data_IF_020191243097
#
_entry.id   IF_020191243097
#
_cell.length_a   1.000
_cell.length_b   1.000
_cell.length_c   1.000
_cell.angle_alpha   90.00
_cell.angle_beta   90.00
_cell.angle_gamma   90.00
#
_symmetry.space_group_name_H-M   'P 1'
#
loop_
_entity.id
_entity.type
_entity.pdbx_description
1 polymer ?
#
# COMPACT_ATOMS: atom_id res chain seq x y z
N UNK A 1 13.20 -47.45 -55.61
CA UNK A 1 13.91 -47.09 -54.15
C UNK A 1 13.44 -45.75 -53.36
N UNK A 2 12.93 -46.12 -52.51
CA UNK A 2 12.12 -44.46 -51.51
C UNK A 2 13.12 -44.34 -50.68
N UNK A 3 13.60 -43.08 -50.32
CA UNK A 3 12.99 -42.44 -49.22
C UNK A 3 13.13 -40.60 -49.23
N UNK A 4 12.39 -40.42 -48.47
CA UNK A 4 12.15 -38.73 -48.38
C UNK A 4 12.71 -38.62 -47.20
N UNK A 5 13.39 -37.29 -47.01
CA UNK A 5 13.34 -36.59 -45.77
C UNK A 5 13.18 -35.02 -45.64
N UNK A 6 11.80 -34.37 -45.55
CA UNK A 6 11.81 -33.45 -44.77
C UNK A 6 12.47 -33.26 -43.41
N UNK A 7 13.12 -31.81 -43.36
CA UNK A 7 13.39 -31.32 -42.22
C UNK A 7 12.66 -30.82 -42.20
N UNK A 8 11.91 -30.56 -41.33
CA UNK A 8 11.09 -29.47 -40.56
C UNK A 8 11.53 -29.08 -39.26
N UNK A 9 11.96 -27.69 -38.93
CA UNK A 9 12.62 -27.16 -37.64
C UNK A 9 11.92 -26.34 -37.44
N UNK A 10 10.64 -26.34 -36.35
CA UNK A 10 9.84 -25.47 -36.18
C UNK A 10 10.37 -25.07 -34.39
N UNK A 11 10.12 -23.73 -34.78
CA UNK A 11 9.88 -23.53 -33.60
C UNK A 11 10.32 -23.61 -31.91
N UNK A 12 10.64 -23.18 -31.00
CA UNK A 12 11.19 -22.91 -29.56
C UNK A 12 10.99 -20.80 -29.29
N UNK A 13 10.44 -20.28 -29.80
CA UNK A 13 10.27 -18.80 -29.46
C UNK A 13 9.66 -19.34 -28.40
N UNK A 14 10.04 -18.74 -27.01
CA UNK A 14 9.35 -18.73 -25.73
C UNK A 14 9.26 -17.47 -25.27
N UNK A 15 7.49 -18.28 -25.69
CA UNK A 15 5.57 -17.78 -25.29
C UNK A 15 5.76 -17.65 -23.74
N UNK A 16 6.30 -16.74 -23.03
CA UNK A 16 6.52 -16.23 -21.59
C UNK A 16 6.46 -14.86 -21.97
N UNK A 17 5.94 -14.14 -22.17
CA UNK A 17 5.69 -12.94 -22.92
C UNK A 17 4.09 -12.67 -22.16
N UNK A 18 3.59 -13.47 -21.59
CA UNK A 18 1.82 -12.61 -20.94
C UNK A 18 2.20 -11.97 -20.81
N UNK A 19 1.92 -11.20 -21.39
CA UNK A 19 2.13 -9.40 -22.02
C UNK A 19 2.15 -8.05 -21.15
N UNK A 20 3.01 -7.99 -20.80
CA UNK A 20 3.44 -6.70 -19.30
C UNK A 20 2.07 -5.98 -20.23
N UNK A 21 2.34 -4.83 -21.22
CA UNK A 21 1.30 -4.73 -21.59
C UNK A 21 -0.09 -4.58 -21.97
N UNK A 22 -0.49 -6.03 -21.13
CA UNK A 22 -1.60 -6.44 -21.34
C UNK A 22 -2.19 -6.42 -19.74
N UNK A 23 -1.24 -6.15 -18.74
CA UNK A 23 -1.43 -6.02 -17.37
C UNK A 23 -1.74 -4.28 -16.92
N UNK A 24 -0.69 -4.01 -17.24
CA UNK A 24 -1.00 -1.76 -17.53
C UNK A 24 -2.36 -1.38 -18.42
N UNK A 25 -2.67 -2.44 -18.65
CA UNK A 25 -4.02 -1.66 -19.65
C UNK A 25 -5.36 -1.50 -18.59
N UNK A 26 -5.51 -2.21 -17.22
CA UNK A 26 -6.30 -2.50 -16.20
C UNK A 26 -6.23 -1.05 -15.73
N UNK A 27 -7.43 -1.33 -15.14
CA UNK A 27 -7.28 -0.09 -13.70
C UNK A 27 -6.37 -0.55 -12.84
N UNK A 28 -5.93 0.52 -12.09
CA UNK A 28 -5.02 0.68 -11.22
C UNK A 28 -5.75 -0.54 -10.06
N UNK A 29 -7.07 -0.74 -9.45
CA UNK A 29 -7.95 -1.18 -8.40
C UNK A 29 -7.65 -2.69 -9.18
N UNK A 30 -7.58 -3.02 -10.42
CA UNK A 30 -7.66 -4.40 -10.84
C UNK A 30 -6.18 -4.74 -10.98
N UNK A 31 -5.28 -3.96 -11.59
CA UNK A 31 -3.57 -4.55 -10.96
C UNK A 31 -3.32 -4.86 -9.48
N UNK A 32 -3.95 -4.06 -8.58
CA UNK A 32 -3.26 -4.60 -7.29
C UNK A 32 -4.35 -5.42 -7.21
N UNK A 33 -5.73 -5.91 -7.32
CA UNK A 33 -6.50 -7.15 -6.93
C UNK A 33 -5.69 -8.28 -7.42
N UNK A 34 -5.28 -8.33 -8.52
CA UNK A 34 -4.44 -9.23 -9.79
C UNK A 34 -2.77 -9.23 -8.35
N UNK A 35 -2.34 -8.15 -8.12
CA UNK A 35 -0.96 -8.66 -7.47
C UNK A 35 -1.71 -9.56 -5.93
N UNK A 36 -2.69 -8.66 -5.24
CA UNK A 36 -2.84 -9.44 -4.16
C UNK A 36 -3.33 -10.71 -4.26
N UNK A 37 -3.92 -11.36 -4.91
CA UNK A 37 -4.45 -12.37 -5.75
C UNK A 37 -2.90 -13.48 -5.23
N UNK A 38 -2.17 -13.03 -6.28
CA UNK A 38 -0.74 -13.39 -6.96
C UNK A 38 0.09 -14.19 -5.40
N UNK A 39 0.22 -12.98 -4.74
CA UNK A 39 1.21 -12.64 -3.30
C UNK A 39 0.38 -14.07 -2.70
N UNK A 40 -1.17 -13.79 -2.10
CA UNK A 40 -1.67 -14.54 -1.17
C UNK A 40 -1.35 -16.25 -1.91
N UNK A 41 -2.11 -16.28 -3.12
CA UNK A 41 -1.74 -17.32 -3.53
C UNK A 41 -0.22 -18.59 -3.60
N UNK A 42 1.08 -17.56 -3.03
CA UNK A 42 2.42 -17.98 -2.82
C UNK A 42 2.36 -17.96 -1.11
N UNK A 43 1.28 -17.78 -0.63
CA UNK A 43 1.67 -17.89 1.21
C UNK A 43 1.94 -16.81 1.51
N UNK A 44 1.97 -15.29 0.83
CA UNK A 44 2.68 -14.14 1.41
C UNK A 44 1.64 -13.52 2.40
N UNK A 45 1.65 -13.52 3.44
CA UNK A 45 1.16 -12.96 4.32
C UNK A 45 1.46 -11.46 4.24
N UNK A 46 0.44 -10.61 3.98
CA UNK A 46 0.06 -8.98 3.73
C UNK A 46 -0.59 -8.08 4.67
N UNK A 47 0.13 -7.15 4.84
CA UNK A 47 -0.38 -6.03 6.16
C UNK A 47 -0.49 -4.78 5.04
N UNK A 48 -2.07 -4.29 5.34
CA UNK A 48 -1.96 -3.24 4.90
C UNK A 48 -1.69 -2.48 5.45
N UNK A 49 -0.89 -1.37 4.60
CA UNK A 49 0.48 -0.42 5.26
C UNK A 49 0.01 0.85 4.72
N UNK A 50 0.02 2.42 5.43
CA UNK A 50 -0.33 3.67 4.87
C UNK A 50 -1.16 3.96 3.79
N UNK A 51 -1.92 2.85 3.31
CA UNK A 51 -3.41 2.84 2.93
C UNK A 51 -4.37 3.87 2.68
N UNK A 52 -4.41 3.87 4.01
CA UNK A 52 -5.71 5.32 4.24
C UNK A 52 -5.56 6.44 3.94
N UNK A 53 -4.37 6.73 4.28
CA UNK A 53 -3.65 7.97 3.47
C UNK A 53 -3.22 8.31 2.59
N UNK A 54 -3.26 7.01 2.00
CA UNK A 54 -2.19 7.41 0.18
C UNK A 54 -3.23 6.96 -0.40
N UNK A 55 -4.31 6.98 -0.35
CA UNK A 55 -5.47 6.88 -1.18
C UNK A 55 -5.89 7.47 -2.64
N UNK A 56 -5.32 8.41 -1.81
CA UNK A 56 -5.36 9.70 -2.48
C UNK A 56 -4.67 10.15 -3.67
N UNK A 57 -3.55 9.32 -3.40
CA UNK A 57 -2.35 9.59 -4.49
C UNK A 57 -1.98 8.66 -5.49
N UNK A 58 -3.10 7.32 -5.27
CA UNK A 58 -2.87 6.33 -6.12
C UNK A 58 -1.94 5.31 -5.87
N UNK A 59 -0.99 5.25 -4.62
CA UNK A 59 -0.24 4.50 -3.75
C UNK A 59 -0.75 3.03 -2.98
N UNK A 60 -0.85 1.72 -3.08
CA UNK A 60 -0.81 0.84 -2.59
C UNK A 60 0.27 0.59 -1.56
N UNK A 61 0.62 0.40 -0.72
CA UNK A 61 1.54 -0.13 0.30
C UNK A 61 1.06 -1.17 1.34
N UNK A 62 2.22 -1.70 1.30
CA UNK A 62 1.97 -3.14 2.61
C UNK A 62 3.15 -3.30 2.56
N UNK A 63 3.07 -3.91 3.89
CA UNK A 63 3.89 -4.69 4.62
C UNK A 63 3.81 -6.23 4.47
N UNK A 64 5.64 -6.62 4.37
CA UNK A 64 5.83 -8.09 3.87
C UNK A 64 6.68 -8.82 4.89
N UNK A 65 6.26 -9.78 5.18
CA UNK A 65 7.43 -10.59 6.13
C UNK A 65 9.09 -10.70 5.89
N UNK A 66 10.06 -10.14 6.41
CA UNK A 66 11.12 -9.82 6.03
C UNK A 66 11.72 -10.83 5.58
N UNK A 67 11.53 -12.12 5.60
CA UNK A 67 12.23 -13.21 5.21
C UNK A 67 10.92 -13.71 3.54
N UNK A 68 10.10 -12.99 3.32
CA UNK A 68 9.47 -13.27 2.14
C UNK A 68 9.52 -12.03 1.40
N UNK A 69 10.03 -11.48 1.64
CA UNK A 69 10.26 -9.61 0.56
C UNK A 69 10.77 -10.05 -0.34
N UNK A 70 11.77 -10.81 -0.70
CA UNK A 70 12.52 -11.17 -1.90
C UNK A 70 11.17 -12.17 -3.09
N UNK A 71 10.75 -13.11 -2.26
CA UNK A 71 9.52 -13.88 -3.16
C UNK A 71 8.53 -12.86 -3.98
N UNK A 72 8.12 -12.01 -2.28
CA UNK A 72 6.86 -11.35 -3.33
C UNK A 72 7.28 -10.16 -4.13
N UNK A 73 8.83 -9.56 -4.38
CA UNK A 73 9.30 -9.04 -5.04
C UNK A 73 9.16 -9.96 -6.81
N UNK A 74 9.62 -11.04 -6.58
CA UNK A 74 9.94 -12.34 -7.86
C UNK A 74 8.28 -12.31 -8.24
N UNK A 75 7.45 -12.72 -7.35
CA UNK A 75 6.16 -12.59 -7.64
C UNK A 75 5.57 -11.41 -8.78
N UNK A 76 5.75 -10.43 -8.20
CA UNK A 76 5.50 -9.00 -8.56
C UNK A 76 5.98 -9.14 -10.45
N UNK A 77 7.35 -9.39 -10.29
CA UNK A 77 7.84 -8.93 -11.20
C UNK A 77 7.17 -10.46 -12.17
N UNK A 78 7.13 -11.02 -11.80
CA UNK A 78 6.62 -12.66 -12.45
C UNK A 78 5.12 -12.54 -13.39
N UNK A 79 4.01 -11.49 -12.65
CA UNK A 79 2.61 -11.03 -12.77
C UNK A 79 2.88 -10.01 -14.11
N UNK A 80 4.27 -9.30 -14.36
CA UNK A 80 4.57 -8.44 -15.46
C UNK A 80 4.46 -7.31 -15.08
N UNK A 81 4.87 -6.84 -13.62
CA UNK A 81 5.00 -5.29 -13.15
C UNK A 81 6.37 -4.78 -13.16
N UNK A 82 6.38 -3.81 -13.77
CA UNK A 82 7.93 -3.37 -13.78
C UNK A 82 8.16 -2.32 -12.63
N UNK A 83 9.48 -2.74 -11.98
CA UNK A 83 10.27 -2.27 -10.84
C UNK A 83 10.33 -0.73 -11.05
N UNK A 84 9.92 0.32 -10.44
CA UNK A 84 10.41 1.78 -10.72
C UNK A 84 10.83 2.06 -9.11
N UNK A 85 12.11 1.96 -9.39
CA UNK A 85 12.66 2.52 -7.80
C UNK A 85 12.63 3.90 -7.80
N UNK A 86 12.84 4.49 -6.35
CA UNK A 86 12.52 5.90 -6.13
C UNK A 86 14.07 6.55 -6.66
N UNK A 87 13.62 7.81 -7.40
CA UNK A 87 14.48 8.85 -7.69
C UNK A 87 15.70 8.95 -6.60
N UNK A 88 16.44 9.68 -7.00
CA UNK A 88 17.60 10.51 -5.45
C UNK A 88 16.72 11.13 -5.08
N UNK A 89 16.50 12.29 -5.81
CA UNK A 89 15.32 13.42 -5.11
C UNK A 89 14.35 13.01 -3.96
N UNK A 90 13.81 11.89 -4.56
CA UNK A 90 12.61 11.48 -3.41
C UNK A 90 12.71 10.63 -2.50
N UNK A 91 14.12 9.86 -2.41
CA UNK A 91 15.03 9.06 -1.29
C UNK A 91 15.53 10.63 -0.44
N UNK A 92 16.15 11.51 -1.04
CA UNK A 92 16.89 12.88 -0.59
C UNK A 92 15.47 13.66 0.87
N UNK A 93 14.30 13.86 -0.08
CA UNK A 93 12.94 14.61 0.54
C UNK A 93 12.58 13.51 1.62
N UNK A 94 12.01 11.80 1.06
CA UNK A 94 10.97 11.09 1.72
C UNK A 94 11.62 10.42 2.66
N UNK A 95 12.87 10.58 2.95
CA UNK A 95 13.74 9.71 3.75
C UNK A 95 13.83 8.25 4.02
N UNK A 96 15.01 7.94 5.00
CA UNK A 96 15.39 6.33 5.40
C UNK A 96 13.65 5.22 4.95
N UNK A 97 12.87 5.73 5.33
CA UNK A 97 11.60 5.17 5.86
C UNK A 97 11.37 4.50 3.79
N UNK A 98 11.51 5.51 3.16
CA UNK A 98 11.11 5.77 1.44
C UNK A 98 11.91 4.47 1.20
N UNK A 99 12.91 4.62 1.43
CA UNK A 99 14.64 4.19 0.79
C UNK A 99 14.23 2.19 1.30
N UNK A 100 13.04 2.14 1.89
CA UNK A 100 13.39 0.73 2.31
C UNK A 100 11.76 0.00 1.73
N UNK A 101 11.25 0.78 0.84
CA UNK A 101 10.00 0.29 -0.03
C UNK A 101 11.12 -0.46 -0.90
N UNK A 102 9.96 -1.43 -1.90
CA UNK A 102 10.03 -2.10 -2.85
C UNK A 102 8.97 -1.77 -3.99
N UNK A 103 9.12 -0.80 -5.08
CA UNK A 103 8.08 -0.04 -5.93
C UNK A 103 8.05 -0.75 -7.04
N UNK A 104 6.64 -0.88 -7.67
CA UNK A 104 6.06 -1.78 -8.80
C UNK A 104 5.32 -0.70 -9.23
N UNK A 105 5.43 -0.27 -10.34
CA UNK A 105 4.15 0.54 -11.08
C UNK A 105 3.44 -0.46 -11.93
N UNK A 106 1.82 0.45 -11.67
CA UNK A 106 0.85 -0.06 -11.80
C UNK A 106 -0.33 0.56 -12.89
N UNK A 107 0.72 1.71 -13.63
CA UNK A 107 0.05 2.26 -14.56
C UNK A 107 0.88 2.36 -15.51
N UNK A 108 0.49 2.65 -17.06
CA UNK A 108 1.39 3.26 -18.35
C UNK A 108 2.29 4.28 -18.18
N UNK A 109 1.96 5.45 -17.83
CA UNK A 109 2.44 6.36 -17.25
C UNK A 109 4.28 5.96 -16.22
N UNK A 110 4.77 6.93 -16.79
CA UNK A 110 6.25 7.30 -16.56
C UNK A 110 6.37 8.23 -16.05
N UNK A 111 5.24 9.24 -16.13
CA UNK A 111 5.17 10.73 -15.39
C UNK A 111 5.44 10.49 -13.97
N UNK A 112 5.93 11.04 -13.02
CA UNK A 112 5.95 10.91 -11.61
C UNK A 112 4.60 11.55 -10.63
N UNK A 113 3.69 12.29 -11.87
CA UNK A 113 2.89 12.43 -10.60
C UNK A 113 1.90 12.01 -11.15
N UNK A 114 1.61 11.53 -12.17
CA UNK A 114 0.54 9.93 -13.12
C UNK A 114 1.05 8.86 -12.76
N UNK A 115 1.49 8.30 -11.93
CA UNK A 115 2.28 6.90 -11.63
C UNK A 115 1.50 6.27 -10.17
N UNK A 116 0.98 5.54 -10.13
CA UNK A 116 0.34 4.33 -9.54
C UNK A 116 1.24 3.65 -9.39
N UNK A 117 1.11 3.32 -7.61
CA UNK A 117 2.43 2.04 -7.87
C UNK A 117 2.20 1.29 -6.34
N UNK A 118 3.07 -0.32 -6.32
CA UNK A 118 2.41 -1.23 -5.34
C UNK A 118 3.73 -0.88 -4.51
N UNK A 119 3.99 -0.49 -3.42
CA UNK A 119 4.72 -0.41 -2.38
C UNK A 119 4.97 -1.57 -1.30
N UNK A 120 5.56 -2.11 -1.73
CA UNK A 120 6.45 -3.21 -0.41
C UNK A 120 7.35 -2.99 0.21
N UNK A 121 7.20 -3.11 2.06
CA UNK A 121 7.67 -2.35 2.70
C UNK A 121 8.50 -4.16 3.91
N UNK A 122 9.52 -4.33 4.11
CA UNK A 122 9.59 -5.15 5.62
C UNK A 122 8.83 -4.91 6.97
N UNK A 123 8.38 -6.06 7.13
CA UNK A 123 7.17 -6.31 8.20
C UNK A 123 8.14 -5.51 9.60
N UNK A 124 9.12 -5.43 9.74
CA UNK A 124 10.26 -5.58 10.93
C UNK A 124 10.35 -3.48 10.01
N UNK A 125 10.08 -2.55 9.81
CA UNK A 125 9.49 -0.98 9.50
C UNK A 125 8.84 -1.00 10.82
N UNK A 126 7.35 -2.06 10.68
CA UNK A 126 6.34 -1.25 11.43
C UNK A 126 6.43 -1.69 13.23
N UNK A 127 7.08 -2.82 13.19
CA UNK A 127 7.40 -3.76 14.80
C UNK A 127 5.68 -3.80 15.13
N UNK A 128 4.53 -4.30 14.37
CA UNK A 128 3.30 -4.36 14.47
C UNK A 128 3.52 -6.22 15.43
N UNK A 129 2.59 -6.20 16.79
CA UNK A 129 2.48 -7.43 17.18
C UNK A 129 1.20 -8.04 16.38
N UNK A 130 1.05 -9.17 16.85
CA UNK A 130 -0.36 -10.35 15.73
C UNK A 130 -1.67 -9.42 16.88
N UNK A 131 -1.74 -9.17 17.89
CA UNK A 131 -2.77 -8.70 18.64
C UNK A 131 -3.33 -7.10 17.93
N UNK A 132 -2.39 -6.44 17.65
CA UNK A 132 -2.72 -5.25 16.98
C UNK A 132 -2.51 -5.50 15.87
N UNK A 133 -3.08 -6.53 14.78
CA UNK A 133 -3.44 -6.63 13.26
C UNK A 133 -4.93 -7.40 13.79
N UNK A 134 -5.62 -7.34 12.42
CA UNK A 134 -6.81 -7.60 12.20
C UNK A 134 -7.13 -8.11 10.95
N UNK A 135 -8.01 -9.19 10.93
CA UNK A 135 -7.93 -9.92 9.21
C UNK A 135 -9.46 -9.02 8.75
N UNK A 136 -9.06 -8.46 7.95
CA UNK A 136 -10.28 -7.97 7.00
C UNK A 136 -10.17 -7.63 5.25
N UNK A 137 -11.58 -7.60 4.74
CA UNK A 137 -11.18 -7.48 3.19
C UNK A 137 -10.40 -6.05 3.20
N UNK A 138 -9.52 -5.92 1.78
CA UNK A 138 -9.02 -4.84 1.86
C UNK A 138 -10.15 -3.46 1.31
N UNK A 139 -9.71 -2.39 2.21
CA UNK A 139 -10.91 -1.15 2.35
C UNK A 139 -11.09 -0.56 0.91
N UNK A 140 -9.40 -0.35 -0.24
CA UNK A 140 -9.88 -0.34 -1.10
C UNK A 140 -9.95 -0.85 -1.97
N UNK A 141 -10.16 -2.17 -2.16
CA UNK A 141 -10.87 -2.85 -2.89
C UNK A 141 -12.25 -3.41 -2.58
N UNK A 142 -13.51 -2.56 -2.68
CA UNK A 142 -14.54 -3.11 -3.02
C UNK A 142 -15.41 -3.15 -4.25
N UNK A 143 -15.86 -4.21 -4.56
CA UNK A 143 -15.86 -5.64 -4.06
C UNK A 143 -14.44 -5.84 -4.59
N UNK A 144 -13.79 -7.06 -3.67
CA UNK A 144 -12.49 -7.99 -3.49
C UNK A 144 -12.98 -8.91 -3.59
N UNK A 145 -12.18 -9.88 -4.81
CA UNK A 145 -11.71 -11.08 -4.59
C UNK A 145 -10.42 -11.80 -3.67
N UNK A 146 -10.24 -10.96 -3.03
CA UNK A 146 -9.32 -10.80 -1.57
C UNK A 146 -9.91 -11.21 -1.05
N UNK A 147 -9.77 -12.81 -0.58
CA UNK A 147 -10.35 -13.15 1.15
C UNK A 147 -10.41 -12.17 1.96
N UNK A 148 -9.19 -11.89 2.93
CA UNK A 148 -8.75 -11.14 3.63
C UNK A 148 -7.06 -10.80 3.62
N UNK A 149 -6.97 -9.68 4.44
CA UNK A 149 -5.52 -9.08 4.45
C UNK A 149 -5.50 -9.16 6.33
N UNK A 150 -4.47 -8.41 6.59
CA UNK A 150 -4.02 -7.83 7.73
C UNK A 150 -4.07 -6.55 7.77
N UNK A 151 -4.80 -5.85 8.47
CA UNK A 151 -4.95 -4.43 8.17
C UNK A 151 -4.49 -4.00 10.24
N UNK A 152 -3.83 -3.14 10.25
CA UNK A 152 -3.39 -2.49 11.96
C UNK A 152 -4.71 -1.63 12.31
N UNK A 153 -4.80 -2.14 13.73
CA UNK A 153 -5.67 -1.18 14.46
C UNK A 153 -5.16 0.15 14.70
N UNK A 154 -6.55 0.80 14.24
CA UNK A 154 -5.91 2.45 14.84
C UNK A 154 -4.65 2.60 15.74
N UNK A 155 -4.91 2.53 17.18
CA UNK A 155 -4.30 2.59 17.97
C UNK A 155 -2.78 2.00 17.14
N UNK A 156 -2.46 0.66 16.75
CA UNK A 156 -1.50 0.29 16.19
C UNK A 156 -0.66 1.27 15.30
N UNK A 157 -1.60 1.58 14.61
CA UNK A 157 -0.83 3.11 13.50
C UNK A 157 -0.15 3.95 14.54
N UNK A 158 -0.63 4.43 15.15
CA UNK A 158 -0.67 6.03 15.85
C UNK A 158 0.52 5.55 16.82
N UNK A 159 0.64 4.68 17.85
CA UNK A 159 2.15 4.09 18.24
C UNK A 159 2.97 3.98 17.34
N UNK A 160 2.83 3.45 15.89
CA UNK A 160 3.57 3.43 15.15
C UNK A 160 4.72 4.75 14.16
N UNK A 161 3.58 5.55 14.54
CA UNK A 161 3.74 7.00 14.38
C UNK A 161 4.69 7.52 15.22
N UNK A 162 4.23 7.39 16.37
CA UNK A 162 4.70 7.97 17.76
C UNK A 162 6.31 7.41 17.57
N UNK A 163 6.44 5.99 17.76
CA UNK A 163 7.65 5.47 17.91
C UNK A 163 8.63 5.99 16.77
N UNK A 164 8.09 6.33 15.10
CA UNK A 164 9.14 6.55 13.97
C UNK A 164 9.26 8.36 14.21
N UNK A 165 8.53 8.92 14.82
CA UNK A 165 8.57 10.58 15.01
C UNK A 165 9.87 10.54 16.64
N UNK A 166 10.06 9.57 17.00
CA UNK A 166 10.70 9.43 18.42
C UNK A 166 12.29 9.20 17.81
N UNK A 167 12.42 8.51 16.46
CA UNK A 167 13.77 8.44 16.05
C UNK A 167 14.39 9.50 15.31
N UNK A 168 13.55 10.51 14.72
CA UNK A 168 14.20 11.44 14.40
C UNK A 168 14.21 12.75 15.05
N UNK A 169 15.36 13.87 14.81
CA UNK A 169 15.72 14.99 15.53
C UNK A 169 13.97 16.02 15.02
N UNK A 170 13.80 16.76 16.03
CA UNK A 170 12.71 17.50 16.50
C UNK A 170 12.09 18.70 15.02
N UNK A 171 13.61 18.79 14.39
CA UNK A 171 13.25 19.89 13.12
C UNK A 171 14.02 19.41 11.71
N UNK A 172 13.06 18.00 11.34
CA UNK A 172 13.53 17.14 10.22
C UNK A 172 12.26 17.50 9.78
N UNK A 173 12.28 16.89 8.01
CA UNK A 173 11.26 17.22 6.99
C UNK A 173 10.71 15.90 7.11
N UNK A 174 10.95 14.65 7.42
CA UNK A 174 10.31 13.37 7.97
C UNK A 174 9.94 13.54 9.06
N UNK A 175 10.63 14.21 10.40
CA UNK A 175 9.07 14.25 11.64
C UNK A 175 8.09 15.67 11.07
N UNK A 176 8.22 16.21 10.70
CA UNK A 176 7.00 16.91 9.93
C UNK A 176 5.94 15.98 9.16
N UNK A 177 6.89 15.74 8.61
CA UNK A 177 5.73 14.60 7.98
C UNK A 177 5.02 13.60 8.41
N UNK A 178 5.33 12.75 9.67
CA UNK A 178 4.41 11.97 10.58
C UNK A 178 3.47 12.86 11.53
N UNK A 179 4.39 13.70 11.86
CA UNK A 179 3.42 14.88 12.62
C UNK A 179 2.49 15.17 12.01
N UNK A 180 1.89 15.41 10.76
CA UNK A 180 0.72 16.14 10.37
C UNK A 180 -0.08 14.63 9.79
N UNK A 181 0.70 13.62 9.25
CA UNK A 181 0.29 12.15 9.06
C UNK A 181 -0.71 12.04 10.68
N UNK A 182 0.24 12.05 11.50
CA UNK A 182 -0.44 11.54 13.02
C UNK A 182 -1.80 13.02 13.23
N UNK A 183 -1.86 13.93 12.83
CA UNK A 183 -2.97 14.99 12.84
C UNK A 183 -4.23 13.99 11.99
N UNK A 184 -3.72 13.99 10.68
CA UNK A 184 -4.85 13.42 9.74
C UNK A 184 -5.62 12.26 9.96
N UNK A 185 -4.92 10.99 10.73
CA UNK A 185 -5.35 9.99 11.38
C UNK A 185 -5.90 9.94 12.87
N UNK A 186 -5.67 11.28 13.77
CA UNK A 186 -6.41 11.29 14.33
C UNK A 186 -7.54 11.63 14.06
N UNK A 187 -7.52 12.49 13.19
CA UNK A 187 -9.14 13.28 12.95
C UNK A 187 -10.11 12.47 11.97
N UNK A 188 -9.45 11.31 11.19
CA UNK A 188 -9.99 9.94 10.22
C UNK A 188 -10.28 9.15 11.57
N UNK A 189 -9.59 8.29 12.29
CA UNK A 189 -10.07 7.52 12.89
C UNK A 189 -10.70 7.70 13.94
N UNK A 190 -10.60 8.53 15.22
CA UNK A 190 -11.11 9.09 16.29
C UNK A 190 -12.07 10.00 16.07
N UNK A 191 -12.61 10.76 15.30
CA UNK A 191 -12.60 12.25 15.13
C UNK A 191 -13.95 11.37 14.41
N UNK A 192 -13.78 10.66 13.23
CA UNK A 192 -14.68 10.36 12.24
C UNK A 192 -14.82 11.31 10.97
N UNK A 193 -13.89 12.46 10.62
CA UNK A 193 -13.88 13.29 9.78
C UNK A 193 -13.26 12.80 8.17
N UNK A 194 -14.02 12.07 7.77
CA UNK A 194 -13.94 11.62 6.09
C UNK A 194 -13.15 12.90 5.45
N UNK A 195 -12.09 12.37 4.89
CA UNK A 195 -11.34 12.70 3.87
C UNK A 195 -11.88 13.48 2.93
N UNK A 196 -13.63 13.44 2.82
CA UNK A 196 -14.56 13.79 1.88
C UNK A 196 -15.60 15.15 2.03
N UNK A 197 -15.48 15.35 3.55
CA UNK A 197 -16.27 16.58 4.59
C UNK A 197 -16.24 17.68 4.68
N UNK A 198 -15.09 18.09 3.85
CA UNK A 198 -15.16 19.88 4.15
C UNK A 198 -15.90 20.08 2.84
N UNK A 199 -17.17 20.08 2.60
CA UNK A 199 -18.04 21.08 2.53
C UNK A 199 -18.39 21.93 2.44
N UNK A 200 -17.71 23.57 2.54
CA UNK A 200 -17.19 24.82 3.43
C UNK A 200 -18.42 25.46 4.17
N UNK A 201 -19.69 24.59 3.68
CA UNK A 201 -21.32 25.57 4.05
C UNK A 201 -22.07 24.93 5.13
N UNK A 202 -21.84 24.00 5.35
CA UNK A 202 -23.19 23.10 6.09
C UNK A 202 -22.12 22.88 7.70
N UNK A 203 -21.04 23.25 7.73
CA UNK A 203 -19.97 22.96 8.86
C UNK A 203 -20.06 23.79 10.27
N UNK A 204 -21.25 24.64 11.06
CA UNK A 204 -21.25 25.81 12.00
C UNK A 204 -22.17 24.60 13.02
N UNK A 205 -23.17 24.37 12.21
CA UNK A 205 -24.72 23.83 13.40
C UNK A 205 -24.15 22.44 13.86
N UNK A 206 -23.17 21.45 12.93
CA UNK A 206 -23.12 20.22 13.32
C UNK A 206 -21.89 20.04 14.44
N UNK A 207 -20.72 21.01 14.31
CA UNK A 207 -19.69 20.75 15.14
C UNK A 207 -19.70 20.87 16.36
N UNK A 208 -20.17 21.61 17.16
CA UNK A 208 -20.52 21.29 18.25
C UNK A 208 -20.97 20.03 19.30
N UNK A 209 -22.36 19.63 19.26
CA UNK A 209 -23.14 18.76 19.74
C UNK A 209 -22.43 17.12 19.07
N UNK A 210 -21.90 16.68 18.00
CA UNK A 210 -21.07 15.60 17.62
C UNK A 210 -20.03 15.91 17.71
N UNK A 211 -19.05 16.85 18.55
CA UNK A 211 -17.71 16.51 18.70
C UNK A 211 -17.07 15.99 20.08
N UNK A 212 -18.32 16.55 20.74
CA UNK A 212 -18.11 15.53 22.65
C UNK A 212 -18.71 14.09 22.38
N UNK A 213 -19.17 13.99 21.08
CA UNK A 213 -19.54 12.59 21.49
C UNK A 213 -18.56 11.44 20.59
N UNK A 214 -18.17 12.19 19.32
CA UNK A 214 -16.82 11.75 18.46
C UNK A 214 -15.84 11.67 19.40
N UNK A 215 -15.26 12.41 20.53
CA UNK A 215 -14.27 12.70 21.37
C UNK A 215 -14.71 11.51 22.83
N UNK A 216 -15.78 11.36 23.01
CA UNK A 216 -15.81 10.56 23.97
C UNK A 216 -15.99 8.83 22.86
N UNK A 217 -16.33 8.71 21.89
CA UNK A 217 -15.88 7.42 21.20
C UNK A 217 -14.12 7.14 21.19
N UNK A 218 -13.54 8.16 20.56
CA UNK A 218 -12.19 8.19 20.47
C UNK A 218 -12.08 7.77 21.85
N UNK A 219 -12.25 7.75 23.04
CA UNK A 219 -11.90 7.78 24.08
C UNK A 219 -11.79 6.43 24.59
N UNK A 220 -13.07 5.71 23.93
CA UNK A 220 -12.88 4.47 24.27
C UNK A 220 -12.52 3.68 23.41
N UNK A 221 -12.09 3.88 22.31
CA UNK A 221 -10.97 3.12 21.10
C UNK A 221 -9.64 2.91 21.64
N UNK A 222 -9.05 4.10 22.18
CA UNK A 222 -7.76 4.31 22.87
C UNK A 222 -7.29 3.04 23.93
N UNK A 223 -8.67 2.77 24.86
CA UNK A 223 -8.46 2.25 25.85
C UNK A 223 -8.89 0.36 25.71
N UNK A 224 -9.38 -0.04 24.77
CA UNK A 224 -9.50 -1.19 23.90
C UNK A 224 -7.89 -1.70 23.28
#
# INVERSE_FOLDING_TARGET
MFQSYFSVGGSAESSNACDVETILNRPSVEVVEIALLALQGAGVELVEWDVLLRMRMGDFSYLVPDDRLEDACNILESIGLPSSPPSDLALESQGDLYARGRFYRITRSTQPFFTDRISLYPFSLATFSRSELSEQQPSHLSPSRCSSILVPRPSAVCAFIIRTMAKYPRYCYTRTVLDNESGELVLYFFLGYTLHNLHKEEEEAWQLEDKDRRIAAASNTVKQ
#
